data_IF_799570214349
#
_entry.id   IF_799570214349
#
_cell.length_a   1.000
_cell.length_b   1.000
_cell.length_c   1.000
_cell.angle_alpha   90.00
_cell.angle_beta   90.00
_cell.angle_gamma   90.00
#
_symmetry.space_group_name_H-M   'P 1'
#
loop_
_entity.id
_entity.type
_entity.pdbx_description
1 polymer ?
#
# COMPACT_ATOMS: atom_id res chain seq x y z
N UNK A 1 -16.83 7.56 -24.17
CA UNK A 1 -16.52 6.59 -22.39
C UNK A 1 -15.04 7.53 -21.71
N UNK A 2 -15.08 8.32 -20.67
CA UNK A 2 -14.27 9.06 -20.38
C UNK A 2 -13.60 8.32 -19.38
N UNK A 3 -12.43 7.38 -19.64
CA UNK A 3 -11.32 7.12 -18.59
C UNK A 3 -11.37 7.80 -17.47
N UNK A 4 -11.69 7.79 -16.22
CA UNK A 4 -11.51 8.42 -15.13
C UNK A 4 -10.11 8.19 -14.91
N UNK A 5 -9.44 9.28 -15.04
CA UNK A 5 -8.13 9.36 -14.60
C UNK A 5 -8.52 8.94 -12.83
N UNK A 6 -8.19 8.02 -12.25
CA UNK A 6 -7.69 7.71 -11.11
C UNK A 6 -6.77 8.35 -11.08
N UNK A 7 -6.34 9.32 -10.24
CA UNK A 7 -4.67 9.28 -9.80
C UNK A 7 -3.95 8.50 -8.97
N UNK A 8 -3.15 7.83 -9.78
CA UNK A 8 -2.44 6.53 -9.13
C UNK A 8 -1.47 7.54 -8.17
N UNK A 9 -1.30 7.07 -7.14
CA UNK A 9 -0.25 7.51 -5.96
C UNK A 9 0.78 7.16 -6.53
N UNK A 10 1.88 8.36 -6.08
CA UNK A 10 3.19 8.65 -6.75
C UNK A 10 4.39 7.14 -6.55
N UNK A 11 4.78 6.61 -7.29
CA UNK A 11 6.04 6.08 -6.73
C UNK A 11 7.08 6.47 -6.09
N UNK A 12 7.41 6.31 -5.06
CA UNK A 12 8.50 6.32 -4.32
C UNK A 12 9.77 5.41 -4.34
N UNK A 13 10.75 6.33 -5.20
CA UNK A 13 12.43 5.41 -5.23
C UNK A 13 13.26 6.20 -4.26
N UNK A 14 13.82 5.36 -3.55
CA UNK A 14 14.98 5.19 -2.54
C UNK A 14 16.19 5.06 -2.95
N UNK A 15 17.34 5.67 -2.78
CA UNK A 15 18.66 5.11 -2.83
C UNK A 15 19.54 6.17 -3.06
N UNK A 16 21.10 6.18 -2.22
CA UNK A 16 21.87 6.77 -2.17
C UNK A 16 22.69 7.25 -3.28
N UNK A 17 22.52 6.57 -4.64
CA UNK A 17 22.97 7.07 -6.13
C UNK A 17 22.13 7.69 -6.99
N UNK A 18 22.35 8.97 -6.52
CA UNK A 18 21.69 9.85 -7.93
C UNK A 18 21.32 9.14 -9.40
N UNK A 19 22.17 8.74 -9.77
CA UNK A 19 22.12 7.96 -11.55
C UNK A 19 21.19 7.18 -11.74
N UNK A 20 21.57 6.44 -10.32
CA UNK A 20 20.08 5.15 -10.31
C UNK A 20 18.81 5.76 -10.32
N UNK A 21 18.63 6.74 -9.08
CA UNK A 21 16.71 7.16 -9.02
C UNK A 21 16.94 7.97 -10.63
N UNK A 22 17.23 8.36 -11.08
CA UNK A 22 17.27 9.20 -12.54
C UNK A 22 16.92 8.26 -13.36
N UNK A 23 17.58 6.87 -13.74
CA UNK A 23 17.35 6.03 -14.97
C UNK A 23 16.32 5.39 -14.12
N UNK A 24 16.21 4.85 -13.31
CA UNK A 24 14.72 4.46 -12.61
C UNK A 24 13.55 5.21 -12.79
N UNK A 25 13.47 6.42 -12.70
CA UNK A 25 12.31 7.57 -12.52
C UNK A 25 11.89 7.66 -14.06
N UNK A 26 12.97 7.83 -14.67
CA UNK A 26 12.81 7.84 -16.55
C UNK A 26 12.52 6.83 -17.31
N UNK A 27 12.45 5.82 -16.79
CA UNK A 27 12.49 4.08 -16.73
C UNK A 27 10.89 3.97 -16.80
N UNK A 28 10.80 4.24 -15.51
CA UNK A 28 9.02 3.93 -15.06
C UNK A 28 8.34 5.24 -16.07
N UNK A 29 8.37 6.47 -16.12
CA UNK A 29 7.55 7.53 -16.43
C UNK A 29 7.49 6.85 -17.98
N UNK A 30 8.43 6.42 -18.48
CA UNK A 30 8.52 5.61 -19.80
C UNK A 30 7.44 4.49 -20.27
N UNK A 31 7.18 4.23 -18.76
CA UNK A 31 6.60 2.96 -19.31
C UNK A 31 4.94 3.24 -18.71
N UNK A 32 4.56 4.68 -18.77
CA UNK A 32 3.46 5.36 -18.30
C UNK A 32 3.10 5.21 -16.80
N UNK A 33 4.17 5.11 -16.01
CA UNK A 33 3.94 5.28 -14.06
C UNK A 33 4.19 7.00 -14.28
N UNK A 34 3.84 7.91 -14.03
CA UNK A 34 3.75 9.02 -14.47
C UNK A 34 4.45 9.70 -12.92
N UNK A 35 3.85 9.69 -12.08
CA UNK A 35 4.12 10.05 -10.79
C UNK A 35 5.24 9.31 -10.02
N UNK A 36 6.47 10.09 -10.10
CA UNK A 36 7.97 9.01 -9.52
C UNK A 36 8.22 10.35 -8.29
N UNK A 37 8.61 10.08 -7.75
CA UNK A 37 9.21 10.76 -6.66
C UNK A 37 10.64 10.26 -6.07
N UNK A 38 11.66 10.96 -5.88
CA UNK A 38 12.99 10.35 -5.75
C UNK A 38 13.66 10.91 -4.32
N UNK A 39 14.07 9.84 -3.12
CA UNK A 39 15.09 10.67 -2.17
C UNK A 39 16.03 9.84 -2.50
N UNK A 40 17.06 10.48 -1.78
CA UNK A 40 18.59 9.72 -1.81
C UNK A 40 19.18 9.90 -0.50
N UNK A 41 18.09 10.31 1.08
CA UNK A 41 18.45 10.53 1.92
C UNK A 41 17.70 9.61 2.42
N UNK A 42 17.36 8.32 3.61
CA UNK A 42 16.60 7.41 3.55
C UNK A 42 15.97 8.06 5.25
N UNK A 43 16.07 9.24 6.11
CA UNK A 43 15.88 9.78 7.06
C UNK A 43 14.32 10.41 6.57
N UNK A 44 14.50 10.96 4.92
CA UNK A 44 13.33 11.75 4.51
C UNK A 44 12.24 11.00 4.42
N UNK A 45 12.37 9.56 4.08
CA UNK A 45 11.24 8.90 3.98
C UNK A 45 9.93 9.14 5.08
N UNK A 46 10.46 9.02 6.15
CA UNK A 46 8.81 8.30 7.10
C UNK A 46 8.65 10.14 7.14
N UNK A 47 9.25 11.09 7.27
CA UNK A 47 9.04 12.57 7.27
C UNK A 47 7.62 12.43 6.10
N UNK A 48 7.98 11.90 4.66
CA UNK A 48 7.19 12.23 3.41
C UNK A 48 6.48 11.31 3.44
N UNK A 49 6.24 10.28 3.74
CA UNK A 49 4.67 9.42 3.72
C UNK A 49 3.94 9.85 5.48
N UNK A 50 4.23 11.04 6.16
CA UNK A 50 3.44 11.28 6.68
C UNK A 50 2.83 12.60 6.32
N UNK A 51 3.53 13.00 5.46
CA UNK A 51 2.76 14.21 4.66
C UNK A 51 2.17 14.13 3.53
N UNK A 52 2.32 12.69 2.82
CA UNK A 52 1.58 12.89 1.30
C UNK A 52 1.49 10.97 1.67
N UNK A 53 0.15 10.82 0.77
CA UNK A 53 0.28 9.37 0.55
C UNK A 53 1.32 8.64 -0.73
N UNK A 54 1.69 8.13 -0.49
CA UNK A 54 2.62 6.48 -1.09
C UNK A 54 1.76 5.33 -1.57
N UNK A 55 2.27 5.57 -3.46
CA UNK A 55 1.47 3.84 -4.14
C UNK A 55 2.48 3.43 -3.42
N UNK A 56 3.61 3.15 -4.05
CA UNK A 56 4.61 1.85 -3.65
C UNK A 56 6.01 2.66 -2.73
N UNK A 57 6.74 1.92 -2.28
CA UNK A 57 8.50 1.81 -2.10
C UNK A 57 8.78 1.29 -2.74
N UNK A 58 9.92 1.87 -3.19
CA UNK A 58 10.97 1.47 -4.09
C UNK A 58 12.48 1.51 -3.40
N UNK A 59 12.80 0.56 -2.39
CA UNK A 59 14.12 0.96 -1.46
C UNK A 59 15.29 0.03 -1.63
N UNK A 60 16.26 0.84 -1.63
CA UNK A 60 17.90 0.36 -1.35
C UNK A 60 17.61 -0.15 -0.21
N UNK A 61 18.45 -1.16 0.53
CA UNK A 61 19.04 -1.49 1.60
C UNK A 61 20.02 -0.96 1.85
N UNK A 62 21.08 -0.55 0.87
CA UNK A 62 22.73 -0.19 1.19
C UNK A 62 22.49 1.01 1.00
N UNK A 63 22.13 1.79 1.99
CA UNK A 63 22.47 3.20 2.44
C UNK A 63 23.09 3.95 3.37
N UNK A 64 23.40 5.05 3.62
CA UNK A 64 24.05 5.68 4.60
C UNK A 64 23.11 6.06 5.55
N UNK A 65 23.35 6.53 7.19
CA UNK A 65 22.71 6.47 8.22
C UNK A 65 21.29 5.50 8.67
N UNK A 66 20.64 5.62 7.86
CA UNK A 66 19.48 4.51 8.23
C UNK A 66 19.76 3.29 7.07
N UNK A 67 19.38 2.56 7.48
CA UNK A 67 19.66 0.98 7.04
C UNK A 67 18.46 0.81 5.94
N UNK A 68 18.29 0.42 5.26
CA UNK A 68 17.22 0.21 4.43
C UNK A 68 16.33 -1.22 5.42
N UNK A 69 16.85 -2.08 5.54
CA UNK A 69 15.89 -3.18 6.49
C UNK A 69 15.45 -2.07 7.47
N UNK A 70 15.91 -1.69 8.17
CA UNK A 70 15.22 -0.71 9.61
C UNK A 70 14.54 0.22 8.93
N UNK A 71 14.23 0.59 7.56
CA UNK A 71 13.62 1.64 7.13
C UNK A 71 12.35 0.62 6.82
N UNK A 72 12.57 -0.23 6.13
CA UNK A 72 11.40 -1.57 5.34
C UNK A 72 10.91 -1.85 6.82
N UNK A 73 11.14 -2.49 8.14
CA UNK A 73 11.11 -2.45 9.30
C UNK A 73 9.37 -1.58 9.86
N UNK A 74 10.06 -0.15 10.07
CA UNK A 74 9.02 0.71 10.21
C UNK A 74 8.29 0.87 9.02
N UNK A 75 8.28 0.73 7.78
CA UNK A 75 7.36 1.38 7.06
C UNK A 75 6.09 0.29 6.96
N UNK A 76 6.94 -0.79 6.86
CA UNK A 76 5.70 -2.28 7.35
C UNK A 76 5.02 -2.55 8.36
N UNK A 77 5.53 -1.65 9.57
CA UNK A 77 4.48 -1.35 10.90
C UNK A 77 3.97 -0.54 10.64
N UNK A 78 3.93 0.60 10.34
CA UNK A 78 3.34 2.09 10.46
C UNK A 78 2.64 2.14 9.29
N UNK A 79 2.68 1.80 8.18
CA UNK A 79 2.24 2.30 6.37
C UNK A 79 2.25 0.97 6.05
N UNK A 80 1.35 0.20 6.62
CA UNK A 80 0.84 -1.46 5.77
C UNK A 80 0.51 -1.40 4.39
N UNK A 81 -0.21 -0.08 4.90
CA UNK A 81 -1.05 -0.04 3.30
C UNK A 81 0.03 0.31 2.10
N UNK A 82 1.24 0.69 2.08
CA UNK A 82 2.60 0.75 1.59
C UNK A 82 3.45 -0.27 0.98
N UNK A 83 2.80 -0.84 -0.39
CA UNK A 83 3.70 -1.94 -0.76
C UNK A 83 5.27 -1.71 -0.76
N UNK A 84 6.31 -2.12 -0.09
CA UNK A 84 7.16 -2.22 -0.51
C UNK A 84 7.96 -2.79 -1.36
N UNK A 85 8.94 -2.59 -2.13
CA UNK A 85 9.97 -3.12 -2.96
C UNK A 85 10.96 -3.08 -2.74
N UNK A 86 12.40 -4.34 -2.32
CA UNK A 86 13.62 -3.69 -1.87
C UNK A 86 14.25 -4.25 -3.41
N UNK A 87 15.37 -3.53 -3.71
CA UNK A 87 16.40 -3.48 -4.50
C UNK A 87 18.02 -3.18 -4.06
N UNK A 88 18.84 -3.78 -4.01
CA UNK A 88 20.26 -4.07 -3.61
C UNK A 88 20.85 -4.87 -4.27
N UNK A 89 22.11 -4.39 -4.16
CA UNK A 89 23.25 -4.71 -4.67
C UNK A 89 23.53 -6.35 -4.10
N UNK A 90 23.07 -6.95 -3.40
CA UNK A 90 23.25 -8.23 -2.22
C UNK A 90 22.23 -8.98 -3.33
N UNK A 91 23.09 -10.20 -3.43
CA UNK A 91 22.21 -11.63 -3.81
C UNK A 91 22.92 -12.78 -2.81
N UNK A 92 22.07 -12.30 -1.85
CA UNK A 92 22.21 -12.91 -0.52
C UNK A 92 20.54 -13.86 -0.08
N UNK A 93 20.72 -15.02 -0.47
CA UNK A 93 19.78 -15.73 -0.31
C UNK A 93 18.73 -15.18 1.50
N UNK A 94 19.75 -15.25 2.40
CA UNK A 94 18.89 -15.26 3.86
C UNK A 94 18.62 -13.37 3.43
N UNK A 95 19.17 -12.98 3.19
CA UNK A 95 18.87 -11.41 3.29
C UNK A 95 17.41 -11.14 2.31
N UNK A 96 17.26 -11.82 1.70
CA UNK A 96 16.23 -11.80 0.80
C UNK A 96 14.93 -12.70 1.34
N UNK A 97 15.26 -13.49 1.90
CA UNK A 97 13.86 -14.43 3.17
C UNK A 97 13.51 -13.34 4.19
N UNK A 98 14.82 -12.76 5.01
CA UNK A 98 14.45 -11.44 5.79
C UNK A 98 13.79 -10.36 5.31
N UNK A 99 14.10 -9.80 3.84
CA UNK A 99 13.06 -8.52 3.97
C UNK A 99 11.59 -9.09 3.17
N UNK A 100 11.36 -10.43 2.83
CA UNK A 100 10.13 -10.92 2.48
C UNK A 100 9.48 -11.22 3.85
N UNK A 101 9.78 -11.53 4.65
CA UNK A 101 9.47 -11.90 6.16
C UNK A 101 9.25 -10.40 7.07
N UNK A 102 9.70 -9.39 6.37
CA UNK A 102 9.34 -8.21 7.11
C UNK A 102 8.26 -7.52 6.52
N UNK A 103 8.20 -7.83 5.22
CA UNK A 103 6.66 -7.73 4.67
C UNK A 103 7.15 -6.74 3.07
N UNK A 104 8.32 -7.02 3.19
CA UNK A 104 8.44 -6.69 1.45
C UNK A 104 7.41 -7.35 0.46
N UNK A 105 7.27 -6.71 -0.94
CA UNK A 105 6.30 -7.97 -1.78
C UNK A 105 7.15 -8.39 -2.56
N UNK A 106 8.33 -7.62 -2.99
CA UNK A 106 9.41 -7.78 -4.00
C UNK A 106 10.31 -7.80 -3.20
N UNK A 107 11.67 -8.36 -4.17
CA UNK A 107 13.57 -8.58 -3.93
C UNK A 107 13.83 -8.52 -5.12
N UNK A 108 14.49 -7.55 -5.93
CA UNK A 108 15.34 -7.37 -7.13
C UNK A 108 17.31 -6.86 -6.76
N UNK A 109 17.35 -7.66 -7.26
CA UNK A 109 19.05 -7.53 -7.06
C UNK A 109 19.82 -6.95 -8.41
N UNK A 110 20.08 -5.53 -8.01
CA UNK A 110 21.18 -4.65 -8.52
C UNK A 110 22.60 -5.66 -9.51
N UNK A 111 22.26 -5.22 -10.89
CA UNK A 111 21.60 -4.30 -11.93
C UNK A 111 19.95 -4.83 -12.40
N UNK A 112 19.13 -4.13 -12.16
CA UNK A 112 18.11 -4.41 -12.39
C UNK A 112 17.38 -4.76 -13.72
N UNK A 113 17.02 -5.51 -14.30
CA UNK A 113 16.38 -5.45 -15.89
C UNK A 113 15.28 -4.76 -15.86
N UNK A 114 15.11 -3.60 -17.19
CA UNK A 114 13.90 -2.69 -16.97
C UNK A 114 12.55 -3.12 -16.90
N UNK A 115 12.31 -4.62 -18.00
CA UNK A 115 11.21 -4.97 -17.45
C UNK A 115 10.52 -5.59 -15.89
N UNK A 116 11.57 -6.00 -15.23
CA UNK A 116 11.84 -6.57 -14.16
C UNK A 116 11.29 -5.44 -12.83
N UNK A 117 11.50 -4.06 -13.27
CA UNK A 117 11.40 -3.26 -12.54
C UNK A 117 9.82 -2.87 -12.83
N UNK A 118 9.73 -2.37 -13.90
CA UNK A 118 8.20 -1.88 -14.04
C UNK A 118 7.22 -2.94 -13.90
N UNK A 119 7.37 -4.10 -14.10
CA UNK A 119 6.24 -5.19 -13.79
C UNK A 119 5.89 -5.67 -11.90
N UNK A 120 7.45 -5.54 -11.47
CA UNK A 120 7.28 -5.03 -9.85
C UNK A 120 6.35 -3.76 -9.41
N UNK A 121 6.52 -3.30 -9.68
CA UNK A 121 6.05 -1.56 -9.38
C UNK A 121 4.70 -1.64 -10.00
N UNK A 122 4.29 -2.03 -11.43
CA UNK A 122 2.78 -2.13 -11.64
C UNK A 122 1.98 -3.55 -10.90
N UNK A 123 2.63 -4.62 -10.27
CA UNK A 123 2.15 -5.80 -9.52
C UNK A 123 1.86 -5.03 -8.03
N UNK A 124 2.33 -4.24 -7.66
CA UNK A 124 2.20 -3.43 -6.45
C UNK A 124 1.54 -2.34 -5.88
N UNK A 125 1.18 -1.30 -7.17
CA UNK A 125 0.30 -0.45 -7.29
C UNK A 125 -1.15 -1.28 -7.16
N UNK A 126 -0.99 -2.49 -8.29
CA UNK A 126 -2.56 -3.27 -8.42
C UNK A 126 -2.40 -3.40 -6.88
N UNK A 127 -1.77 -4.36 -6.11
CA UNK A 127 -2.25 -4.82 -4.67
C UNK A 127 -2.80 -3.71 -3.70
N UNK A 128 -2.15 -2.80 -4.04
CA UNK A 128 -2.53 -1.20 -3.36
C UNK A 128 -4.00 -0.90 -3.26
N UNK A 129 -3.94 -0.80 -4.87
CA UNK A 129 -4.98 -0.40 -5.45
C UNK A 129 -6.22 -1.49 -5.07
N UNK A 130 -6.17 -2.42 -5.36
CA UNK A 130 -7.37 -3.63 -4.63
C UNK A 130 -7.35 -3.30 -3.39
N UNK A 131 -6.70 -3.39 -2.41
CA UNK A 131 -6.56 -3.64 -0.69
C UNK A 131 -7.60 -1.99 -0.69
N UNK A 132 -7.24 -1.20 -1.19
CA UNK A 132 -8.12 -0.12 -1.23
C UNK A 132 -9.31 -0.15 -1.62
N UNK A 133 -9.52 -0.50 -2.75
CA UNK A 133 -11.18 -0.99 -3.06
C UNK A 133 -11.82 -2.04 -2.09
N UNK A 134 -11.15 -2.80 -1.24
CA UNK A 134 -11.87 -4.14 -0.52
C UNK A 134 -11.91 -2.79 0.74
N UNK A 135 -11.15 -2.24 1.06
CA UNK A 135 -11.38 -0.94 2.20
C UNK A 135 -12.27 -0.08 2.38
N UNK A 136 -12.38 0.24 1.30
CA UNK A 136 -13.53 1.01 0.52
C UNK A 136 -14.94 0.93 0.71
N UNK A 137 -14.97 -0.68 0.25
CA UNK A 137 -16.13 -1.26 0.53
C UNK A 137 -16.34 -1.94 1.92
N UNK A 138 -16.37 -2.11 2.78
CA UNK A 138 -16.04 -2.35 3.90
C UNK A 138 -16.93 -1.23 4.70
N UNK A 139 -15.99 -0.26 4.32
CA UNK A 139 -16.34 1.30 4.97
C UNK A 139 -17.61 1.27 4.67
N UNK A 140 -18.21 1.43 3.00
CA UNK A 140 -19.74 1.43 2.63
C UNK A 140 -20.75 0.61 3.28
N UNK A 141 -20.37 -0.55 3.76
CA UNK A 141 -21.48 -1.61 4.06
C UNK A 141 -21.10 -1.35 5.40
N UNK A 142 -20.23 -0.26 6.43
CA UNK A 142 -20.44 -0.20 7.73
C UNK A 142 -21.05 1.57 7.72
N UNK A 143 -21.39 2.35 6.78
CA UNK A 143 -21.74 3.85 6.95
C UNK A 143 -22.70 4.21 6.11
N UNK A 144 -23.18 3.28 5.36
CA UNK A 144 -24.61 3.39 4.83
C UNK A 144 -25.94 3.03 6.02
N UNK A 145 -26.39 3.95 5.86
CA UNK A 145 -27.84 3.59 6.82
C UNK A 145 -28.49 2.49 6.95
N UNK A 146 -29.29 1.86 7.71
CA UNK A 146 -30.31 0.79 7.67
C UNK A 146 -31.15 0.39 6.96
N UNK A 147 -31.40 -0.40 5.97
CA UNK A 147 -32.42 -0.35 4.85
C UNK A 147 -33.64 -0.38 6.07
N UNK A 148 -33.76 -1.38 6.42
CA UNK A 148 -34.73 -1.43 7.52
C UNK A 148 -34.96 -1.11 8.64
N UNK A 149 -35.58 0.66 8.74
CA UNK A 149 -35.14 1.18 9.98
C UNK A 149 -36.63 0.80 10.90
N UNK A 150 -37.35 0.05 11.08
CA UNK A 150 -38.42 -0.30 11.42
C UNK A 150 -38.04 -1.48 12.35
N UNK A 151 -37.40 -2.61 11.47
CA UNK A 151 -36.69 -3.78 12.76
C UNK A 151 -35.33 -2.74 13.64
N UNK A 152 -35.06 -2.14 14.04
CA UNK A 152 -34.69 -1.54 14.83
C UNK A 152 -35.47 0.05 15.65
N UNK A 153 -36.49 -0.11 14.84
CA UNK A 153 -37.30 1.09 16.01
C UNK A 153 -37.04 1.59 17.13
N UNK A 154 -37.15 0.57 18.55
CA UNK A 154 -37.21 -0.02 19.71
C UNK A 154 -35.39 0.89 20.31
N UNK A 155 -34.61 0.63 19.27
CA UNK A 155 -33.40 0.93 19.91
C UNK A 155 -33.36 2.20 19.27
N UNK A 156 -33.16 2.93 20.72
CA UNK A 156 -32.93 4.94 20.58
C UNK A 156 -31.62 4.89 20.09
N UNK A 157 -30.63 5.31 19.55
CA UNK A 157 -29.47 5.67 19.18
C UNK A 157 -29.07 6.65 18.00
N UNK A 158 -28.04 8.06 18.23
CA UNK A 158 -27.35 8.00 16.99
C UNK A 158 -26.26 7.77 16.84
N UNK A 159 -25.67 7.13 17.27
CA UNK A 159 -24.35 6.36 17.61
C UNK A 159 -23.86 5.64 16.14
N UNK A 160 -22.69 6.28 15.34
CA UNK A 160 -22.40 6.05 13.40
C UNK A 160 -22.31 4.40 13.87
N UNK A 161 -21.69 3.93 15.49
CA UNK A 161 -20.99 2.62 15.45
C UNK A 161 -22.56 1.91 15.59
N UNK A 162 -23.19 2.21 16.15
CA UNK A 162 -24.94 2.06 16.31
C UNK A 162 -25.29 1.21 14.66
N UNK A 163 -25.39 2.49 14.07
CA UNK A 163 -25.95 2.30 12.72
C UNK A 163 -25.41 0.93 11.72
N UNK A 164 -24.01 0.84 11.94
CA UNK A 164 -23.09 0.01 11.29
C UNK A 164 -23.28 -1.55 11.56
N UNK A 165 -23.47 -1.55 13.29
CA UNK A 165 -23.68 -2.76 13.88
C UNK A 165 -25.60 -3.07 13.13
N UNK A 166 -26.46 -2.53 13.00
CA UNK A 166 -27.76 -2.76 12.69
C UNK A 166 -27.61 -3.55 10.97
N UNK A 167 -26.76 -2.34 10.21
CA UNK A 167 -26.69 -3.05 8.90
C UNK A 167 -26.16 -4.58 8.90
N UNK A 168 -24.96 -4.57 9.67
CA UNK A 168 -24.15 -5.94 9.87
C UNK A 168 -25.48 -6.74 10.37
N UNK A 169 -25.95 -6.83 11.15
CA UNK A 169 -27.36 -7.65 11.38
C UNK A 169 -28.52 -7.92 10.53
N UNK A 170 -28.40 -6.72 9.12
CA UNK A 170 -28.91 -7.15 8.07
C UNK A 170 -28.74 -7.64 7.19
N UNK A 171 -27.34 -7.51 7.40
CA UNK A 171 -26.68 -8.52 6.02
C UNK A 171 -26.32 -9.65 6.50
N UNK A 172 -26.36 -10.21 7.71
CA UNK A 172 -25.99 -11.67 7.83
C UNK A 172 -27.42 -12.06 8.25
N UNK A 173 -28.07 -11.33 8.91
CA UNK A 173 -30.15 -12.00 8.91
C UNK A 173 -30.40 -13.23 7.89
N UNK A 174 -30.35 -13.07 6.78
CA UNK A 174 -30.81 -13.69 5.72
C UNK A 174 -30.31 -15.20 5.63
N UNK A 175 -28.68 -15.45 6.59
CA UNK A 175 -28.12 -16.10 6.49
C UNK A 175 -28.48 -17.60 7.09
N UNK A 176 -28.67 -18.72 7.19
CA UNK A 176 -29.03 -19.91 8.01
C UNK A 176 -27.63 -20.34 8.81
N UNK A 177 -26.87 -19.47 8.81
CA UNK A 177 -25.50 -19.69 9.90
C UNK A 177 -25.64 -19.32 11.23
N UNK A 178 -26.01 -19.94 12.74
CA UNK A 178 -25.50 -19.10 13.72
C UNK A 178 -24.15 -18.23 13.73
N UNK A 179 -24.71 -16.90 13.96
CA UNK A 179 -24.28 -15.54 14.64
C UNK A 179 -23.63 -15.84 16.26
N UNK A 180 -22.20 -16.13 16.37
CA UNK A 180 -21.97 -15.44 17.56
C UNK A 180 -21.82 -14.00 17.89
N UNK A 181 -22.39 -13.42 19.26
CA UNK A 181 -21.91 -12.74 19.19
C UNK A 181 -21.81 -12.34 21.08
#
# INVERSE_FOLDING_TARGET
>A
MAYITSHQLPVLLVDDEPPLLRSASVLLRASGIADVLTLEDSRAVLPLLAEQPVGVLVLDLTMPYLSGQALLERVTADYPDVPAIVMTATNDLDTAVQCMRMGAIDYLVKPVESNRLVSSVRRALEIRALRAEVLSLKNSLLTATPHDREAFADIITQSKTMAAIFRYVEAVAPSPQPVLV
#
